data_IF_336348847598
#
_entry.id   IF_336348847598
#
_cell.length_a   1.000
_cell.length_b   1.000
_cell.length_c   1.000
_cell.angle_alpha   90.00
_cell.angle_beta   90.00
_cell.angle_gamma   90.00
#
_symmetry.space_group_name_H-M   'P 1'
#
loop_
_entity.id
_entity.type
_entity.pdbx_description
1 polymer ?
#
# COMPACT_ATOMS: atom_id res chain seq x y z
N UNK A 1 -34.62 35.07 -36.10
CA UNK A 1 -33.98 33.47 -35.98
C UNK A 1 -33.19 32.60 -36.79
N UNK A 2 -32.48 33.10 -37.38
CA UNK A 2 -31.22 32.30 -37.46
C UNK A 2 -30.79 31.40 -37.72
N UNK A 3 -30.49 30.99 -38.90
CA UNK A 3 -29.82 29.39 -38.71
C UNK A 3 -28.81 28.78 -38.20
N UNK A 4 -28.26 29.97 -38.06
CA UNK A 4 -27.00 29.60 -36.91
C UNK A 4 -27.12 28.59 -35.48
N UNK A 5 -28.57 28.65 -35.28
CA UNK A 5 -29.32 27.98 -33.68
C UNK A 5 -29.22 26.20 -34.57
N UNK A 6 -29.79 26.53 -35.67
CA UNK A 6 -30.22 24.80 -36.44
C UNK A 6 -28.71 23.97 -36.63
N UNK A 7 -27.90 24.66 -37.43
CA UNK A 7 -26.58 24.27 -37.76
C UNK A 7 -25.50 23.38 -36.30
N UNK A 8 -25.71 24.79 -34.81
CA UNK A 8 -25.20 24.53 -33.71
C UNK A 8 -25.89 22.92 -33.26
N UNK A 9 -27.39 23.25 -33.07
CA UNK A 9 -27.77 21.86 -32.98
C UNK A 9 -27.73 20.51 -33.48
N UNK A 10 -28.04 20.25 -34.81
CA UNK A 10 -27.35 19.39 -35.97
C UNK A 10 -25.54 18.94 -35.51
N UNK A 11 -24.86 19.82 -35.44
CA UNK A 11 -23.26 19.68 -34.89
C UNK A 11 -23.11 18.94 -33.37
N UNK A 12 -24.27 19.27 -32.64
CA UNK A 12 -24.43 18.92 -31.31
C UNK A 12 -24.53 17.43 -31.61
N UNK A 13 -26.23 17.03 -32.21
CA UNK A 13 -26.46 15.66 -32.43
C UNK A 13 -25.35 14.67 -32.92
N UNK A 14 -24.70 15.20 -34.10
CA UNK A 14 -23.63 14.07 -34.59
C UNK A 14 -22.51 14.10 -33.41
N UNK A 15 -22.39 15.28 -32.71
CA UNK A 15 -20.80 14.80 -31.62
C UNK A 15 -21.81 13.79 -30.54
N UNK A 16 -22.60 14.13 -30.02
CA UNK A 16 -23.65 12.71 -29.44
C UNK A 16 -23.37 11.55 -29.67
N UNK A 17 -23.82 11.44 -31.26
CA UNK A 17 -23.60 10.37 -31.71
C UNK A 17 -22.17 9.24 -32.00
N UNK A 18 -21.61 10.17 -32.01
CA UNK A 18 -19.83 9.55 -31.83
C UNK A 18 -19.41 9.26 -30.93
N UNK A 19 -19.95 9.86 -29.89
CA UNK A 19 -19.98 9.46 -28.56
C UNK A 19 -20.16 8.82 -28.09
N UNK A 20 -21.70 7.89 -28.26
CA UNK A 20 -22.47 6.79 -28.07
C UNK A 20 -22.18 5.44 -28.46
N UNK A 21 -21.43 5.93 -30.28
CA UNK A 21 -21.02 5.08 -31.28
C UNK A 21 -19.25 3.83 -29.97
N UNK A 22 -18.75 5.35 -29.66
CA UNK A 22 -17.13 5.16 -29.40
C UNK A 22 -17.59 4.12 -27.58
N UNK A 23 -18.68 4.65 -26.84
CA UNK A 23 -19.14 3.76 -25.23
C UNK A 23 -19.51 2.69 -25.87
N UNK A 24 -20.47 2.34 -26.91
CA UNK A 24 -20.27 0.67 -26.91
C UNK A 24 -19.47 -0.13 -27.48
N UNK A 25 -18.42 0.24 -28.77
CA UNK A 25 -17.18 -0.11 -28.63
C UNK A 25 -16.20 -0.15 -27.69
N UNK A 26 -16.54 0.22 -26.53
CA UNK A 26 -15.18 0.35 -25.07
C UNK A 26 -16.36 -0.62 -24.13
N UNK A 27 -17.61 -0.77 -24.07
CA UNK A 27 -18.55 -1.10 -23.15
C UNK A 27 -18.23 -2.71 -23.55
N UNK A 28 -18.09 -2.76 -25.06
CA UNK A 28 -17.98 -4.26 -25.44
C UNK A 28 -16.50 -5.13 -24.90
N UNK A 29 -15.25 -4.33 -25.21
CA UNK A 29 -14.29 -4.05 -24.77
C UNK A 29 -13.76 -4.34 -23.08
N UNK A 30 -14.84 -3.81 -22.31
CA UNK A 30 -15.06 -3.90 -21.25
C UNK A 30 -15.72 -5.60 -20.94
N UNK A 31 -16.50 -5.68 -21.37
CA UNK A 31 -17.02 -6.99 -20.67
C UNK A 31 -16.49 -8.02 -21.15
N UNK A 32 -15.64 -8.15 -22.48
CA UNK A 32 -15.03 -9.62 -23.11
C UNK A 32 -13.40 -8.95 -22.07
N UNK A 33 -13.02 -8.28 -21.96
CA UNK A 33 -11.80 -8.05 -20.88
C UNK A 33 -11.97 -8.69 -19.30
N UNK A 34 -13.57 -8.67 -18.86
CA UNK A 34 -14.65 -9.09 -17.86
C UNK A 34 -14.09 -10.46 -17.90
N UNK A 35 -15.03 -11.14 -18.91
CA UNK A 35 -14.98 -12.62 -19.34
C UNK A 35 -14.21 -13.23 -19.60
N UNK A 36 -12.94 -12.78 -20.09
CA UNK A 36 -11.60 -12.98 -20.02
C UNK A 36 -10.54 -13.59 -19.01
N UNK A 37 -11.07 -12.63 -17.90
CA UNK A 37 -10.64 -12.74 -16.15
C UNK A 37 -11.32 -13.60 -15.73
N UNK A 38 -12.59 -13.75 -15.95
CA UNK A 38 -13.91 -15.27 -15.48
C UNK A 38 -13.37 -16.07 -15.73
N UNK A 39 -12.71 -16.25 -16.98
CA UNK A 39 -12.25 -17.83 -17.96
C UNK A 39 -10.86 -17.91 -17.52
N UNK A 40 -9.74 -17.13 -17.43
CA UNK A 40 -8.71 -17.06 -16.60
C UNK A 40 -8.72 -17.45 -15.29
N UNK A 41 -9.29 -16.71 -14.03
CA UNK A 41 -9.67 -17.17 -12.85
C UNK A 41 -10.11 -18.72 -13.32
N UNK A 42 -11.15 -19.14 -13.70
CA UNK A 42 -12.00 -20.09 -13.57
C UNK A 42 -10.92 -21.57 -13.87
N UNK A 43 -10.09 -21.45 -14.83
CA UNK A 43 -9.23 -22.05 -15.27
C UNK A 43 -8.20 -22.69 -14.21
N UNK A 44 -7.69 -21.51 -13.47
CA UNK A 44 -6.74 -21.87 -12.51
C UNK A 44 -7.19 -22.69 -11.32
N UNK A 45 -8.51 -21.78 -11.18
CA UNK A 45 -9.43 -22.64 -9.56
C UNK A 45 -9.48 -24.65 -10.55
N UNK A 46 -9.55 -23.78 -11.26
CA UNK A 46 -9.95 -25.69 -11.36
C UNK A 46 -8.86 -26.70 -11.73
N UNK A 47 -7.47 -26.26 -11.84
CA UNK A 47 -6.19 -26.25 -11.99
C UNK A 47 -5.65 -26.69 -10.45
N UNK A 48 -6.27 -25.76 -9.41
CA UNK A 48 -5.60 -25.84 -8.16
C UNK A 48 -6.68 -26.82 -7.38
N UNK A 49 -7.55 -27.31 -7.63
CA UNK A 49 -8.80 -27.65 -7.27
C UNK A 49 -9.26 -27.21 -6.55
N UNK A 50 -9.39 -26.07 -6.21
CA UNK A 50 -10.42 -24.51 -5.49
C UNK A 50 -11.39 -24.86 -5.97
N UNK A 51 -12.98 -24.49 -4.81
CA UNK A 51 -14.03 -24.10 -5.60
C UNK A 51 -13.98 -22.58 -5.58
N UNK A 52 -14.69 -22.29 -7.08
CA UNK A 52 -15.21 -21.27 -7.16
C UNK A 52 -15.67 -19.91 -5.85
N UNK A 53 -16.27 -20.03 -5.20
CA UNK A 53 -16.38 -19.56 -3.45
C UNK A 53 -14.91 -19.44 -2.97
N UNK A 54 -14.47 -20.33 -3.01
CA UNK A 54 -12.86 -19.99 -2.37
C UNK A 54 -12.31 -19.32 -2.83
N UNK A 55 -11.93 -19.56 -4.10
CA UNK A 55 -11.52 -18.33 -5.00
C UNK A 55 -12.02 -16.68 -4.77
N UNK A 56 -13.14 -16.76 -4.55
CA UNK A 56 -13.62 -15.16 -4.51
C UNK A 56 -13.75 -14.87 -3.08
N UNK A 57 -13.60 -15.99 -2.34
CA UNK A 57 -13.20 -15.85 -0.59
C UNK A 57 -11.96 -15.29 -0.59
N UNK A 58 -10.66 -16.13 -1.25
CA UNK A 58 -9.16 -15.57 -1.24
C UNK A 58 -9.00 -14.37 -1.79
N UNK A 59 -9.53 -14.06 -3.03
CA UNK A 59 -9.76 -13.17 -3.49
C UNK A 59 -9.78 -11.54 -3.19
N UNK A 60 -11.39 -11.26 -2.37
CA UNK A 60 -11.90 -11.05 -0.97
C UNK A 60 -10.11 -10.51 0.27
N UNK A 61 -10.20 -11.15 0.42
CA UNK A 61 -8.82 -11.25 1.66
C UNK A 61 -8.19 -10.84 1.38
N UNK A 62 -7.24 -11.14 -0.01
CA UNK A 62 -6.18 -10.35 -0.50
C UNK A 62 -6.59 -8.72 -0.64
N UNK A 63 -7.31 -8.32 -1.36
CA UNK A 63 -8.08 -7.18 -1.61
C UNK A 63 -7.96 -6.31 0.22
N UNK A 64 -8.50 -6.49 1.09
CA UNK A 64 -8.52 -6.72 2.25
C UNK A 64 -7.22 -6.08 2.85
N UNK A 65 -6.39 -7.01 2.83
CA UNK A 65 -5.01 -7.28 3.59
C UNK A 65 -4.37 -6.27 2.85
N UNK A 66 -4.08 -6.11 1.40
CA UNK A 66 -3.55 -4.98 0.77
C UNK A 66 -3.84 -3.70 1.40
N UNK A 67 -5.22 -3.49 1.23
CA UNK A 67 -5.87 -2.08 1.47
C UNK A 67 -5.18 -1.82 3.33
N UNK A 68 -5.22 -3.15 4.16
CA UNK A 68 -4.45 -2.37 5.52
C UNK A 68 -3.13 -2.55 5.56
N UNK A 69 -3.03 -3.22 4.52
CA UNK A 69 -1.43 -3.43 4.07
C UNK A 69 -0.97 -1.74 3.71
N UNK A 70 -1.63 -1.25 2.93
CA UNK A 70 -0.92 0.50 2.78
C UNK A 70 -1.79 1.09 3.87
N UNK A 71 -2.72 0.98 4.77
CA UNK A 71 -3.35 2.07 5.87
C UNK A 71 -1.56 2.23 6.99
N UNK A 72 -1.20 0.34 7.40
CA UNK A 72 -0.32 0.45 7.94
C UNK A 72 1.03 1.13 7.38
N UNK A 73 1.29 1.11 6.30
CA UNK A 73 2.41 2.03 5.31
C UNK A 73 2.33 3.16 5.96
N UNK A 74 1.13 3.39 5.97
CA UNK A 74 1.08 5.26 6.12
C UNK A 74 1.57 5.86 7.69
N UNK A 75 0.88 5.05 8.72
CA UNK A 75 1.33 4.99 10.15
C UNK A 75 2.30 4.29 10.53
N UNK A 76 3.28 3.48 9.57
CA UNK A 76 4.68 3.55 9.84
C UNK A 76 5.54 4.20 9.45
N UNK A 77 4.77 5.09 8.17
CA UNK A 77 5.40 6.07 8.06
C UNK A 77 5.77 7.38 8.40
N UNK A 78 4.94 8.20 9.02
CA UNK A 78 4.21 8.92 10.05
C UNK A 78 5.31 8.62 11.60
N UNK A 79 5.00 7.48 11.99
CA UNK A 79 6.04 7.01 13.31
C UNK A 79 7.11 7.21 12.97
N UNK A 80 7.80 6.80 11.78
CA UNK A 80 9.04 6.71 11.56
C UNK A 80 9.68 8.66 11.65
N UNK A 81 8.63 9.47 10.56
CA UNK A 81 9.31 10.27 10.11
C UNK A 81 9.01 11.39 11.87
N UNK A 82 8.44 11.01 13.05
CA UNK A 82 8.12 11.40 14.18
C UNK A 82 9.36 11.24 15.38
N UNK A 83 9.43 9.94 15.20
CA UNK A 83 11.45 9.22 15.40
C UNK A 83 12.26 10.53 15.06
N UNK A 84 12.20 10.39 13.54
CA UNK A 84 13.87 11.14 13.08
C UNK A 84 13.59 12.75 13.24
N UNK A 85 12.21 13.06 13.30
CA UNK A 85 12.09 14.67 14.73
C UNK A 85 12.48 14.04 16.20
N UNK A 86 12.31 13.36 16.58
CA UNK A 86 12.37 13.30 17.96
C UNK A 86 14.15 13.10 17.97
N UNK A 87 14.35 12.78 17.02
CA UNK A 87 15.98 12.20 17.53
C UNK A 87 16.69 13.49 17.22
N UNK A 88 16.14 15.06 15.97
CA UNK A 88 16.91 16.32 16.04
C UNK A 88 16.88 16.62 17.22
N UNK A 89 15.48 16.60 17.85
CA UNK A 89 14.94 17.54 18.87
C UNK A 89 15.70 16.86 20.14
N UNK A 90 16.45 15.42 19.93
CA UNK A 90 16.93 14.80 21.19
C UNK A 90 16.12 14.06 22.15
N UNK A 91 14.86 14.58 21.40
CA UNK A 91 13.67 13.71 22.82
C UNK A 91 13.30 12.16 23.08
N UNK A 92 14.41 12.10 24.04
CA UNK A 92 13.86 10.41 24.79
C UNK A 92 12.60 10.00 24.74
N UNK A 93 11.88 10.63 25.14
CA UNK A 93 10.29 10.34 26.07
C UNK A 93 9.26 10.34 24.53
N UNK A 94 9.72 11.26 23.22
CA UNK A 94 8.56 11.24 22.30
C UNK A 94 9.47 9.72 21.52
N UNK A 95 10.70 9.47 21.18
CA UNK A 95 11.40 8.08 21.01
C UNK A 95 10.97 7.00 21.01
N UNK A 96 10.48 7.22 22.36
CA UNK A 96 9.93 6.00 23.12
C UNK A 96 8.46 5.72 22.40
N UNK A 97 7.74 6.91 22.54
CA UNK A 97 6.12 6.59 22.40
C UNK A 97 6.13 6.22 20.87
N UNK A 98 6.77 6.84 19.87
CA UNK A 98 7.12 6.18 18.33
C UNK A 98 7.63 4.93 18.74
N UNK A 99 8.30 4.54 19.42
CA UNK A 99 8.87 2.90 19.06
C UNK A 99 7.97 1.77 19.53
N UNK A 100 6.95 2.20 21.23
CA UNK A 100 5.60 1.70 21.38
C UNK A 100 4.63 1.69 20.15
N UNK A 101 4.36 3.03 19.50
CA UNK A 101 3.44 2.54 18.05
C UNK A 101 4.32 1.42 16.65
N UNK A 102 5.43 1.49 16.80
CA UNK A 102 5.83 0.80 16.01
C UNK A 102 5.82 -0.45 16.45
N UNK A 103 6.04 -0.81 17.75
CA UNK A 103 5.79 -2.63 17.72
C UNK A 103 4.50 -2.84 17.76
N UNK A 104 3.06 -1.96 18.48
CA UNK A 104 2.11 -2.14 18.12
C UNK A 104 1.60 -2.43 17.00
N UNK A 105 2.29 -1.88 15.58
CA UNK A 105 1.76 -1.72 14.48
C UNK A 105 2.61 -3.17 13.62
N UNK A 106 3.90 -3.46 14.18
CA UNK A 106 4.28 -4.55 13.38
C UNK A 106 3.31 -5.71 14.32
N UNK A 107 2.85 -5.53 15.64
CA UNK A 107 2.55 -6.90 16.15
C UNK A 107 0.75 -6.92 14.82
N UNK A 108 0.34 -6.42 14.78
CA UNK A 108 -0.85 -6.13 13.91
C UNK A 108 -0.83 -6.34 12.86
N UNK A 109 0.11 -6.24 12.10
CA UNK A 109 0.85 -6.46 10.66
C UNK A 109 0.70 -8.07 10.45
N UNK A 110 1.40 -8.34 11.49
CA UNK A 110 2.14 -9.91 11.36
C UNK A 110 0.97 -10.71 11.50
N UNK A 111 0.03 -10.15 11.56
CA UNK A 111 -1.82 -11.18 12.35
C UNK A 111 -2.64 -11.06 10.95
N UNK A 112 -2.12 -10.25 10.17
CA UNK A 112 -3.32 -9.93 8.92
C UNK A 112 -3.29 -10.98 8.12
N UNK A 113 -4.34 -10.97 7.81
CA UNK A 113 -5.33 -12.34 7.05
C UNK A 113 -4.42 -12.29 5.67
N UNK A 114 -3.60 -13.31 5.27
CA UNK A 114 -3.70 -13.04 3.21
C UNK A 114 -3.62 -14.52 3.14
N UNK A 115 -3.54 -14.13 1.72
CA UNK A 115 -3.28 -15.64 0.71
C UNK A 115 -2.24 -16.26 0.70
N UNK A 116 -2.12 -16.94 0.22
CA UNK A 116 -0.52 -17.79 -0.27
C UNK A 116 0.13 -17.60 -1.02
N UNK A 117 -0.24 -16.73 -2.19
CA UNK A 117 0.20 -15.75 -3.39
C UNK A 117 1.39 -14.74 -2.48
N UNK A 118 0.23 -14.42 -1.56
CA UNK A 118 0.83 -12.76 -1.00
C UNK A 118 1.77 -12.90 0.26
N UNK A 119 2.10 -14.52 0.75
CA UNK A 119 3.37 -14.71 1.88
C UNK A 119 4.84 -13.98 1.31
N UNK A 120 5.08 -13.93 0.48
CA UNK A 120 6.54 -13.66 0.06
C UNK A 120 6.23 -11.92 0.17
N UNK A 121 5.28 -10.77 -0.12
CA UNK A 121 5.00 -9.56 0.07
C UNK A 121 5.17 -9.46 1.41
N UNK A 122 4.49 -10.58 1.93
CA UNK A 122 4.02 -9.94 3.41
C UNK A 122 5.07 -10.18 4.21
N UNK A 123 5.77 -11.54 4.31
CA UNK A 123 6.97 -11.59 5.29
C UNK A 123 7.93 -10.50 5.04
N UNK A 124 8.32 -10.04 3.54
CA UNK A 124 9.32 -8.59 3.43
C UNK A 124 8.68 -7.84 3.63
N UNK A 125 7.65 -7.15 3.91
CA UNK A 125 7.22 -6.07 4.67
C UNK A 125 7.08 -6.65 6.10
N UNK A 126 6.69 -7.37 7.26
CA UNK A 126 7.30 -7.44 8.44
C UNK A 126 8.70 -7.47 8.68
N UNK A 127 9.86 -8.24 7.73
CA UNK A 127 11.07 -8.39 7.73
C UNK A 127 11.67 -6.43 7.66
N UNK A 128 11.49 -5.80 7.09
CA UNK A 128 11.30 -4.11 7.18
C UNK A 128 10.93 -4.15 8.27
N UNK A 129 10.06 -3.55 8.65
CA UNK A 129 8.84 -3.42 9.48
C UNK A 129 9.96 -3.82 11.30
N UNK A 130 10.34 -5.31 11.06
CA UNK A 130 11.12 -5.85 12.33
C UNK A 130 12.50 -4.83 12.36
N UNK A 131 13.21 -4.51 10.79
CA UNK A 131 14.36 -4.03 10.77
C UNK A 131 14.00 -2.62 11.21
N UNK A 132 13.04 -1.80 11.58
CA UNK A 132 12.82 -0.37 11.45
C UNK A 132 12.26 -0.38 13.34
N UNK A 133 11.79 -1.18 13.86
CA UNK A 133 11.30 -1.70 15.37
C UNK A 133 12.75 -1.72 15.65
N UNK A 134 13.65 -2.49 15.56
CA UNK A 134 14.98 -2.58 16.04
C UNK A 134 16.21 -1.75 16.01
N UNK A 135 15.92 -1.24 14.84
CA UNK A 135 16.68 0.50 14.98
C UNK A 135 16.43 1.28 15.76
N UNK A 136 14.75 1.55 16.04
CA UNK A 136 14.44 2.38 17.20
C UNK A 136 14.89 1.54 18.60
N UNK A 137 14.79 0.46 18.85
CA UNK A 137 14.85 -0.08 20.01
C UNK A 137 16.34 0.10 20.71
N UNK A 138 17.48 -0.14 19.50
CA UNK A 138 18.86 -0.35 19.65
C UNK A 138 19.19 1.52 19.95
N UNK A 139 18.70 2.57 19.59
CA UNK A 139 18.97 4.13 19.73
C UNK A 139 18.11 4.43 20.74
N UNK A 140 17.04 3.61 21.15
CA UNK A 140 16.55 4.34 22.58
C UNK A 140 17.56 3.24 23.72
N UNK A 141 17.92 2.52 23.39
CA UNK A 141 18.72 1.80 24.54
C UNK A 141 20.21 2.17 24.59
N UNK A 142 20.74 3.42 23.49
CA UNK A 142 22.15 3.90 23.40
C UNK A 142 21.47 5.31 24.36
N UNK A 143 20.37 5.66 24.18
CA UNK A 143 20.13 7.26 24.97
C UNK A 143 20.48 7.95 26.07
N UNK A 144 21.91 8.01 25.45
CA UNK A 144 22.19 9.02 26.10
C UNK A 144 22.65 10.30 24.83
N UNK A 145 21.96 11.57 24.31
CA UNK A 145 21.99 12.10 22.89
C UNK A 145 22.96 13.26 23.30
N UNK A 146 24.28 12.95 23.90
CA UNK A 146 25.39 13.70 24.17
C UNK A 146 26.04 14.01 23.20
N UNK A 147 27.11 15.12 22.63
CA UNK A 147 28.08 14.81 21.77
C UNK A 147 28.83 13.69 21.10
N UNK A 148 28.80 12.79 21.88
CA UNK A 148 29.89 12.12 21.15
C UNK A 148 28.29 10.81 20.74
N UNK A 149 27.66 10.68 20.95
CA UNK A 149 26.49 9.83 20.32
C UNK A 149 25.61 10.77 18.83
N UNK A 150 26.25 11.89 18.43
CA UNK A 150 25.97 12.41 17.04
C UNK A 150 26.29 11.53 16.02
N UNK A 151 27.27 10.24 15.86
CA UNK A 151 27.31 9.75 14.74
C UNK A 151 26.61 8.42 15.13
N UNK A 152 26.04 8.14 16.40
CA UNK A 152 25.11 6.75 16.04
C UNK A 152 23.50 7.35 15.91
N UNK A 153 23.34 8.62 16.45
CA UNK A 153 22.48 9.02 15.97
C UNK A 153 21.84 9.26 14.28
N UNK A 154 22.76 9.83 13.72
CA UNK A 154 23.16 9.75 12.35
C UNK A 154 22.92 8.39 11.58
N UNK A 155 23.66 7.06 11.77
CA UNK A 155 23.19 5.78 11.62
C UNK A 155 22.13 5.12 12.02
N UNK A 156 21.27 5.91 12.93
CA UNK A 156 19.97 5.43 13.49
C UNK A 156 19.22 6.50 12.25
N UNK A 157 19.41 7.32 11.95
CA UNK A 157 18.05 7.82 10.85
C UNK A 157 18.36 7.40 8.96
N UNK A 158 19.64 7.06 9.09
CA UNK A 158 19.81 6.59 7.39
C UNK A 158 19.45 5.16 7.70
N UNK A 159 19.49 3.90 8.85
CA UNK A 159 18.68 2.64 9.08
C UNK A 159 17.59 3.35 8.93
N UNK A 160 16.19 3.93 9.63
CA UNK A 160 15.77 3.96 9.49
C UNK A 160 14.77 4.33 8.71
N UNK A 161 15.38 5.49 7.80
CA UNK A 161 14.81 5.88 6.12
C UNK A 161 15.49 4.46 4.97
N UNK A 162 16.19 4.04 5.45
CA UNK A 162 16.47 2.78 3.95
C UNK A 162 15.62 1.58 4.36
N UNK A 163 15.15 1.49 5.48
CA UNK A 163 14.08 0.53 5.84
C UNK A 163 12.60 1.02 5.48
N UNK A 164 12.22 1.69 5.91
CA UNK A 164 10.88 3.03 5.50
C UNK A 164 10.80 2.79 3.53
N UNK A 165 12.36 3.22 3.38
CA UNK A 165 12.25 3.48 1.88
C UNK A 165 11.71 2.28 1.07
N UNK A 166 12.73 1.39 1.57
CA UNK A 166 11.93 -0.66 0.69
C UNK A 166 10.85 -1.07 1.22
N UNK A 167 10.54 -0.82 3.06
CA UNK A 167 8.86 -0.66 2.78
C UNK A 167 7.67 -0.08 1.97
N UNK A 168 8.01 0.88 1.78
CA UNK A 168 7.08 1.90 1.08
C UNK A 168 7.12 1.37 -0.38
N UNK A 169 8.41 0.53 -0.99
CA UNK A 169 8.55 0.24 -2.35
C UNK A 169 7.82 -1.37 -2.67
N UNK A 170 7.75 -2.04 -1.11
CA UNK A 170 6.53 -3.35 -1.24
C UNK A 170 5.40 -2.97 -1.08
N UNK A 171 4.97 -1.89 -0.36
CA UNK A 171 3.24 -1.36 -0.06
C UNK A 171 2.55 -1.07 -1.98
N UNK A 172 3.85 -0.48 -2.76
CA UNK A 172 3.32 -0.26 -4.53
C UNK A 172 3.33 -1.35 -5.33
#
# INVERSE_FOLDING_TARGET
>A
MTGDKIIFILAAVVALSIIICIVKKVAKLVIFVLVLFLAFTLVKGFMTGKSPEDMVNATKVDAIYTKQLYNYTEKVKNAVQSSLNALDEKSLPKLKEENEKLHTYLNEVIKLPHGEELNTIHNKYCDYLKGIVSSSDNTIAAGNFTESTTKQIEQAKEKLNNYLDYLVNVAK
#
